data_IF_524610896310
#
_entry.id   IF_524610896310
#
_cell.length_a   1.000
_cell.length_b   1.000
_cell.length_c   1.000
_cell.angle_alpha   90.00
_cell.angle_beta   90.00
_cell.angle_gamma   90.00
#
_symmetry.space_group_name_H-M   'P 1'
#
loop_
_entity.id
_entity.type
_entity.pdbx_description
1 polymer ?
#
# COMPACT_ATOMS: atom_id res chain seq x y z
N UNK A 1 15.76 -9.72 -10.97
CA UNK A 1 14.66 -10.01 -11.01
C UNK A 1 14.47 -11.40 -9.81
N UNK A 2 14.02 -10.60 -8.61
CA UNK A 2 14.01 -11.63 -7.67
C UNK A 2 12.27 -12.34 -7.62
N UNK A 3 12.25 -13.26 -7.79
CA UNK A 3 10.86 -14.72 -8.34
C UNK A 3 10.00 -14.32 -7.00
N UNK A 4 8.69 -13.56 -7.51
CA UNK A 4 7.82 -13.70 -6.52
C UNK A 4 7.68 -14.78 -5.08
N UNK A 5 7.75 -14.94 -3.86
CA UNK A 5 7.87 -16.06 -3.07
C UNK A 5 6.79 -17.01 -3.41
N UNK A 6 6.63 -18.05 -3.21
CA UNK A 6 6.10 -19.29 -3.69
C UNK A 6 4.49 -18.96 -2.69
N UNK A 7 4.61 -18.35 -1.21
CA UNK A 7 3.91 -18.56 -0.88
C UNK A 7 2.86 -16.74 -1.32
N UNK A 8 3.23 -16.03 -1.72
CA UNK A 8 2.90 -14.99 -2.52
C UNK A 8 1.95 -15.56 -3.58
N UNK A 9 2.58 -16.96 -4.58
CA UNK A 9 1.69 -17.35 -5.38
C UNK A 9 0.47 -18.09 -4.93
N UNK A 10 0.69 -18.89 -3.87
CA UNK A 10 -0.46 -19.28 -3.50
C UNK A 10 -1.65 -18.73 -3.04
N UNK A 11 -1.50 -17.82 -2.42
CA UNK A 11 -1.94 -16.57 -1.31
C UNK A 11 -2.98 -15.72 -2.79
N UNK A 12 -2.46 -15.49 -4.34
CA UNK A 12 -3.28 -15.19 -5.51
C UNK A 12 -3.78 -16.13 -6.46
N UNK A 13 -3.80 -17.43 -5.98
CA UNK A 13 -4.03 -18.33 -7.05
C UNK A 13 -5.86 -18.58 -6.72
N UNK A 14 -6.44 -18.20 -5.99
CA UNK A 14 -7.54 -18.20 -5.15
C UNK A 14 -8.21 -17.06 -5.54
N UNK A 15 -8.92 -16.11 -6.78
CA UNK A 15 -8.82 -14.79 -6.72
C UNK A 15 -10.78 -14.88 -6.36
N UNK A 16 -10.78 -13.71 -5.17
CA UNK A 16 -12.36 -14.15 -4.70
C UNK A 16 -12.83 -12.45 -5.16
N UNK A 17 -12.19 -11.60 -5.35
CA UNK A 17 -12.60 -10.37 -6.29
C UNK A 17 -12.08 -10.13 -7.67
N UNK A 18 -11.44 -11.33 -8.25
CA UNK A 18 -11.44 -10.86 -9.84
C UNK A 18 -12.26 -12.07 -10.74
N UNK A 19 -13.27 -12.57 -9.88
CA UNK A 19 -13.99 -13.47 -10.98
C UNK A 19 -15.45 -12.31 -11.04
N UNK A 20 -15.77 -11.08 -10.90
CA UNK A 20 -16.77 -10.52 -10.92
C UNK A 20 -16.06 -9.15 -11.98
N UNK A 21 -16.67 -8.71 -13.20
CA UNK A 21 -16.30 -7.92 -14.01
C UNK A 21 -15.92 -5.92 -13.24
N UNK A 22 -16.43 -6.24 -12.13
CA UNK A 22 -15.80 -5.05 -11.47
C UNK A 22 -13.79 -4.36 -11.20
N UNK A 23 -13.21 -5.05 -11.63
CA UNK A 23 -11.78 -4.71 -12.07
C UNK A 23 -11.30 -3.97 -12.46
N UNK A 24 -12.42 -3.39 -13.44
CA UNK A 24 -12.90 -2.38 -14.05
C UNK A 24 -13.52 -0.89 -13.46
N UNK A 25 -13.76 -1.22 -12.37
CA UNK A 25 -14.41 0.22 -11.55
C UNK A 25 -13.70 0.67 -10.55
N UNK A 26 -13.43 2.05 -10.88
CA UNK A 26 -12.27 2.64 -10.00
C UNK A 26 -13.19 3.31 -9.01
N UNK A 27 -12.29 3.25 -7.39
CA UNK A 27 -13.21 4.16 -6.38
C UNK A 27 -12.34 4.99 -5.81
N UNK A 28 -12.93 6.04 -5.64
CA UNK A 28 -12.33 7.31 -5.04
C UNK A 28 -11.74 7.04 -3.62
N UNK A 29 -10.79 6.96 -3.46
CA UNK A 29 -10.08 6.58 -2.11
C UNK A 29 -10.46 7.35 -0.90
N UNK A 30 -11.46 8.33 -0.85
CA UNK A 30 -11.56 9.03 0.19
C UNK A 30 -12.77 7.83 0.68
N UNK A 31 -13.60 7.65 0.03
CA UNK A 31 -14.71 7.10 -0.15
C UNK A 31 -14.81 5.19 -0.40
N UNK A 32 -14.69 4.65 0.78
CA UNK A 32 -14.21 2.96 0.37
C UNK A 32 -15.53 2.37 0.63
N UNK A 33 -16.76 3.18 1.27
CA UNK A 33 -18.01 2.38 1.26
C UNK A 33 -18.38 1.63 0.07
N UNK A 34 -18.15 1.87 -1.31
CA UNK A 34 -18.52 1.36 -2.38
C UNK A 34 -17.38 0.25 -2.89
N UNK A 35 -16.53 0.07 -1.74
CA UNK A 35 -15.73 -1.40 -2.30
C UNK A 35 -16.90 -2.50 -2.32
N UNK A 36 -16.32 -3.51 -3.21
CA UNK A 36 -16.71 -4.81 -2.77
C UNK A 36 -16.84 -5.42 -1.65
N UNK A 37 -17.76 -6.32 -0.59
CA UNK A 37 -17.46 -7.13 0.70
C UNK A 37 -16.12 -8.09 0.55
N UNK A 38 -15.73 -8.56 -0.90
CA UNK A 38 -14.95 -9.22 -0.72
C UNK A 38 -13.18 -8.58 -0.19
N UNK A 39 -13.10 -7.53 -0.67
CA UNK A 39 -12.13 -6.82 -0.62
C UNK A 39 -12.19 -6.02 0.65
N UNK A 40 -13.12 -6.31 2.01
CA UNK A 40 -13.26 -5.22 3.18
C UNK A 40 -13.09 -6.61 4.04
N UNK A 41 -13.98 -7.91 3.77
CA UNK A 41 -13.97 -8.63 4.89
C UNK A 41 -12.57 -9.25 5.53
N UNK A 42 -11.45 -8.99 6.08
CA UNK A 42 -10.42 -9.68 6.65
C UNK A 42 -10.17 -9.36 8.54
N UNK A 43 -9.94 -9.99 8.94
CA UNK A 43 -9.35 -9.66 10.18
C UNK A 43 -7.30 -9.40 9.93
N UNK A 44 -7.35 -8.21 11.26
CA UNK A 44 -5.91 -7.71 11.04
C UNK A 44 -4.86 -8.08 12.01
N UNK A 45 -3.92 -8.08 12.45
CA UNK A 45 -3.08 -7.97 13.70
C UNK A 45 -3.28 -6.52 14.23
N UNK A 46 -2.52 -6.42 14.75
CA UNK A 46 -2.62 -4.96 16.15
C UNK A 46 -1.60 -4.31 15.06
N UNK A 47 -1.39 -2.91 14.89
CA UNK A 47 0.09 -2.46 14.19
C UNK A 47 0.56 -2.42 14.37
N UNK A 48 1.42 -2.69 16.03
CA UNK A 48 2.57 -3.30 16.60
C UNK A 48 2.35 -4.57 15.75
N UNK A 49 2.07 -4.99 15.76
CA UNK A 49 2.60 -6.78 15.47
C UNK A 49 2.71 -6.98 14.19
N UNK A 50 2.71 -5.84 13.58
CA UNK A 50 2.85 -5.94 11.74
C UNK A 50 4.30 -6.51 11.72
N UNK A 51 4.83 -7.83 10.93
CA UNK A 51 5.92 -7.61 10.62
C UNK A 51 6.13 -7.28 9.53
N UNK A 52 7.01 -5.77 9.31
CA UNK A 52 7.75 -5.30 8.12
C UNK A 52 8.79 -6.31 7.22
N UNK A 53 9.15 -5.49 5.97
CA UNK A 53 10.18 -5.91 5.40
C UNK A 53 11.19 -5.80 5.99
N UNK A 54 12.23 -6.56 5.17
CA UNK A 54 13.65 -6.47 6.31
C UNK A 54 14.58 -5.49 4.91
N UNK A 55 15.31 -3.95 5.20
CA UNK A 55 15.19 -2.66 4.14
C UNK A 55 16.82 -3.18 4.25
N UNK A 56 17.44 -2.83 3.12
CA UNK A 56 18.89 -2.82 2.84
C UNK A 56 18.83 -1.38 3.43
N UNK A 57 20.05 -1.05 4.40
CA UNK A 57 20.22 0.10 5.14
C UNK A 57 21.00 1.02 3.78
N UNK A 58 22.12 -0.19 2.91
CA UNK A 58 22.90 0.83 1.99
C UNK A 58 22.30 1.21 0.91
N UNK A 59 20.68 0.61 0.71
CA UNK A 59 20.00 1.34 -0.53
C UNK A 59 18.93 2.02 -0.15
N UNK A 60 17.98 1.90 1.08
CA UNK A 60 16.81 2.38 1.86
C UNK A 60 17.09 3.24 2.83
N UNK A 61 16.47 4.27 3.08
CA UNK A 61 16.01 4.73 4.28
C UNK A 61 14.80 4.79 5.08
N UNK A 62 14.32 4.82 6.14
CA UNK A 62 13.08 4.88 6.68
C UNK A 62 12.75 6.60 6.96
N UNK A 63 11.68 7.04 6.36
CA UNK A 63 10.99 8.26 6.95
C UNK A 63 9.43 8.44 7.41
N UNK A 64 9.47 9.41 8.02
CA UNK A 64 7.68 9.71 8.81
C UNK A 64 7.37 9.76 7.50
N UNK A 65 5.73 10.14 6.49
CA UNK A 65 5.08 10.92 6.21
C UNK A 65 3.90 11.13 6.37
N UNK A 66 3.20 12.34 6.42
CA UNK A 66 1.90 12.47 6.66
C UNK A 66 1.19 11.29 5.19
N UNK A 67 0.03 10.95 5.83
CA UNK A 67 -0.46 9.80 4.41
C UNK A 67 -1.58 10.71 3.90
N UNK A 68 -2.18 11.51 4.54
CA UNK A 68 -3.39 12.67 3.97
C UNK A 68 -2.16 13.86 2.84
N UNK A 69 -0.91 14.35 3.03
CA UNK A 69 -0.42 15.24 2.40
C UNK A 69 -0.05 14.33 0.93
N UNK A 70 0.58 12.69 1.26
CA UNK A 70 0.79 12.66 0.27
C UNK A 70 -0.04 12.25 -0.78
N UNK A 71 -1.30 11.70 -0.10
CA UNK A 71 -2.80 10.92 -1.09
C UNK A 71 -3.42 12.18 -1.40
N UNK A 72 -3.55 13.11 -1.23
CA UNK A 72 -4.31 14.19 -1.39
C UNK A 72 -3.34 15.32 -2.64
N UNK A 73 -2.43 14.88 -3.30
CA UNK A 73 -1.48 15.65 -4.25
C UNK A 73 -2.41 14.46 -5.26
N UNK A 74 -3.12 13.54 -5.20
CA UNK A 74 -3.71 12.96 -6.44
C UNK A 74 -5.29 12.69 -6.49
N UNK A 75 -5.25 14.32 -5.47
CA UNK A 75 -7.21 14.88 -5.67
C UNK A 75 -7.08 15.40 -6.90
N UNK A 76 -6.10 16.45 -6.79
CA UNK A 76 -6.03 18.10 -7.68
C UNK A 76 -4.98 17.94 -9.33
N UNK A 77 -4.57 16.52 -9.67
CA UNK A 77 -4.42 16.21 -11.17
C UNK A 77 -5.19 15.53 -11.71
N UNK A 78 -5.04 15.65 -13.46
CA UNK A 78 -5.88 15.51 -14.19
C UNK A 78 -6.14 14.03 -14.44
N UNK A 79 -5.46 13.05 -13.57
CA UNK A 79 -6.35 11.75 -13.29
C UNK A 79 -5.94 11.50 -11.72
N UNK A 80 -7.58 11.49 -10.88
CA UNK A 80 -7.58 11.25 -9.89
C UNK A 80 -7.37 9.98 -9.37
N UNK A 81 -6.75 9.93 -8.13
CA UNK A 81 -6.15 8.47 -7.64
C UNK A 81 -7.69 7.72 -7.16
N UNK A 82 -7.57 6.93 -7.94
CA UNK A 82 -8.59 5.71 -7.33
C UNK A 82 -8.41 4.16 -7.02
N UNK A 83 -9.06 3.41 -6.16
CA UNK A 83 -8.91 2.11 -5.67
C UNK A 83 -9.68 1.62 -6.72
N UNK A 84 -8.54 1.02 -7.26
CA UNK A 84 -8.51 -0.76 -8.15
C UNK A 84 -9.30 -1.86 -7.04
N UNK A 85 -10.26 -2.19 -6.73
CA UNK A 85 -11.00 -3.09 -6.18
C UNK A 85 -9.47 -4.40 -6.07
N UNK A 86 -9.41 -4.81 -7.06
CA UNK A 86 -8.63 -6.28 -6.77
C UNK A 86 -7.06 -5.73 -6.25
N UNK A 87 -6.40 -4.60 -6.40
CA UNK A 87 -5.24 -4.13 -5.89
C UNK A 87 -5.27 -4.11 -3.93
N UNK A 88 -6.52 -3.48 -4.18
CA UNK A 88 -6.73 -3.24 -2.39
C UNK A 88 -7.41 -4.52 -1.98
N UNK A 89 -8.10 -5.43 -2.38
CA UNK A 89 -8.26 -7.19 -1.76
C UNK A 89 -6.72 -7.66 -1.57
N UNK A 90 -6.14 -7.42 -2.68
CA UNK A 90 -4.49 -7.97 -2.28
C UNK A 90 -3.63 -7.37 -1.58
N UNK A 91 -3.51 -6.36 -1.09
CA UNK A 91 -3.00 -5.20 0.15
C UNK A 91 -3.33 -5.80 1.51
N UNK A 92 -4.89 -5.62 1.42
CA UNK A 92 -5.99 -6.34 2.41
C UNK A 92 -5.73 -7.75 3.14
N UNK A 93 -5.25 -8.74 1.79
CA UNK A 93 -5.09 -10.40 2.19
C UNK A 93 -3.21 -10.09 2.42
N UNK A 94 -2.45 -9.63 1.93
CA UNK A 94 -1.30 -9.67 2.71
C UNK A 94 -1.52 -9.43 3.98
N UNK A 95 -1.79 -8.13 4.33
CA UNK A 95 -1.83 -7.46 5.55
C UNK A 95 -2.48 -8.78 6.77
N UNK A 96 -3.43 -9.65 5.96
CA UNK A 96 -4.40 -10.08 7.35
C UNK A 96 -3.44 -11.38 7.31
N UNK A 97 -2.97 -11.58 6.40
CA UNK A 97 -1.72 -12.88 6.42
C UNK A 97 -0.49 -12.57 6.97
N UNK A 98 -0.46 -11.52 7.37
CA UNK A 98 1.07 -10.89 7.91
C UNK A 98 2.05 -12.03 9.15
N UNK A 99 3.15 -12.13 8.50
CA UNK A 99 4.06 -13.24 9.18
C UNK A 99 5.21 -12.92 9.10
N UNK A 100 6.43 -13.75 10.31
CA UNK A 100 7.67 -13.43 9.67
C UNK A 100 8.07 -14.51 7.91
N UNK A 101 7.03 -14.81 7.70
CA UNK A 101 7.20 -15.45 6.21
C UNK A 101 6.70 -14.93 5.17
N UNK A 102 5.89 -14.02 5.57
CA UNK A 102 4.60 -12.79 4.39
C UNK A 102 4.69 -11.72 4.97
N UNK A 103 5.86 -11.06 5.15
CA UNK A 103 6.25 -9.58 5.47
C UNK A 103 5.36 -8.64 4.81
N UNK A 104 5.10 -7.95 5.34
CA UNK A 104 4.18 -6.16 4.99
C UNK A 104 5.58 -5.34 4.20
N UNK A 105 5.18 -4.80 2.94
CA UNK A 105 6.22 -3.75 2.64
C UNK A 105 5.44 -2.46 3.01
N UNK A 106 6.53 -1.50 3.58
CA UNK A 106 6.98 -0.46 3.21
C UNK A 106 6.30 0.08 1.88
N UNK A 107 5.17 1.23 2.08
CA UNK A 107 5.15 2.45 1.31
C UNK A 107 6.36 2.72 0.82
N UNK A 108 6.51 2.83 -0.80
CA UNK A 108 7.80 3.79 -1.24
C UNK A 108 7.70 5.09 -1.72
N UNK A 109 8.41 6.42 -1.32
CA UNK A 109 8.30 7.67 -1.72
C UNK A 109 10.19 7.65 -1.90
N UNK A 110 9.67 8.96 -2.97
CA UNK A 110 10.63 9.78 -3.90
C UNK A 110 10.69 11.11 -3.13
N UNK A 111 12.23 11.74 -3.15
CA UNK A 111 11.87 13.34 -2.78
C UNK A 111 11.66 13.69 -4.42
N UNK A 112 10.93 15.17 -4.32
CA UNK A 112 11.26 15.47 -5.48
C UNK A 112 11.87 16.80 -5.85
N UNK A 113 12.10 17.21 -6.87
CA UNK A 113 13.38 18.33 -7.44
C UNK A 113 12.43 19.60 -6.41
N UNK A 114 10.76 19.81 -6.20
CA UNK A 114 10.34 20.53 -5.50
C UNK A 114 10.31 20.23 -3.46
N UNK A 115 11.45 19.45 -3.76
CA UNK A 115 11.80 19.40 -2.15
C UNK A 115 10.04 18.29 -1.41
N UNK A 116 9.34 17.86 -2.26
CA UNK A 116 8.31 17.43 -1.39
C UNK A 116 8.42 15.67 -1.61
N UNK A 117 7.64 15.17 -0.74
CA UNK A 117 7.15 13.62 -1.36
C UNK A 117 6.37 13.21 -1.75
N UNK A 118 6.90 12.58 -3.03
CA UNK A 118 6.16 11.92 -3.98
C UNK A 118 5.89 10.48 -3.52
N UNK A 119 4.64 10.01 -3.55
CA UNK A 119 4.35 8.57 -3.55
C UNK A 119 4.80 7.78 -5.08
N UNK A 120 5.79 6.90 -4.38
CA UNK A 120 7.01 5.96 -5.80
C UNK A 120 5.16 5.01 -6.17
N UNK A 121 5.39 4.10 -5.03
CA UNK A 121 4.41 2.77 -4.85
C UNK A 121 3.97 2.31 -3.51
N UNK A 122 2.74 1.94 -3.31
CA UNK A 122 2.02 1.39 -2.11
C UNK A 122 0.80 2.19 -1.87
N UNK A 123 0.52 2.88 -3.02
CA UNK A 123 -1.04 3.79 -2.82
C UNK A 123 -1.68 3.06 -2.08
N UNK A 124 -2.37 1.53 -2.59
CA UNK A 124 -3.75 1.27 -1.72
C UNK A 124 -2.92 0.77 -0.55
N UNK A 125 -1.85 0.55 -0.12
CA UNK A 125 -1.33 -0.06 1.06
C UNK A 125 -1.20 1.32 2.27
N UNK A 126 -0.86 2.44 1.95
CA UNK A 126 -0.90 3.95 2.65
C UNK A 126 -2.70 3.99 2.67
N UNK A 127 -3.93 4.11 1.85
CA UNK A 127 -5.00 3.66 1.83
C UNK A 127 -5.85 3.13 3.54
N UNK A 128 -5.16 1.78 2.60
CA UNK A 128 -5.50 0.81 3.79
C UNK A 128 -5.05 0.46 4.92
N UNK A 129 -3.72 0.89 5.10
CA UNK A 129 -3.09 1.30 6.82
C UNK A 129 -3.91 2.58 7.36
N UNK A 130 -4.09 3.70 6.66
CA UNK A 130 -5.30 4.86 7.38
C UNK A 130 -6.22 4.30 7.51
N UNK A 131 -6.88 3.45 6.47
CA UNK A 131 -8.37 3.16 6.97
C UNK A 131 -8.29 2.18 8.49
N UNK A 132 -7.64 1.15 8.01
CA UNK A 132 -7.74 0.04 9.18
C UNK A 132 -7.47 0.44 10.61
N UNK A 133 -6.37 1.17 10.66
CA UNK A 133 -5.67 1.72 11.72
C UNK A 133 -5.93 3.17 12.26
N UNK A 134 -6.81 3.87 11.37
CA UNK A 134 -6.76 5.67 11.42
C UNK A 134 -5.65 5.95 12.06
N UNK A 135 -4.25 6.04 11.29
CA UNK A 135 -3.17 6.58 11.47
C UNK A 135 -3.16 7.93 10.14
N UNK A 136 -2.40 8.83 10.93
CA UNK A 136 -1.95 10.09 10.18
C UNK A 136 -0.64 10.03 9.59
N UNK A 137 0.29 9.54 10.22
CA UNK A 137 1.54 8.95 9.24
C UNK A 137 1.94 7.48 9.85
N UNK A 138 2.86 7.59 8.49
CA UNK A 138 3.52 6.10 8.92
C UNK A 138 4.89 6.27 8.16
N UNK A 139 5.87 5.16 8.66
CA UNK A 139 7.08 5.26 8.13
C UNK A 139 6.73 4.45 6.70
N UNK A 140 7.94 5.47 6.11
CA UNK A 140 7.68 4.78 4.56
C UNK A 140 9.26 4.80 3.50
N UNK A 141 9.89 4.07 3.13
CA UNK A 141 10.90 3.64 2.26
C UNK A 141 10.95 4.91 1.38
N UNK A 142 12.39 4.76 1.20
CA UNK A 142 13.21 5.97 0.09
C UNK A 142 14.33 5.59 -0.26
N UNK A 143 14.66 5.93 -1.62
CA UNK A 143 15.94 5.37 -2.10
C UNK A 143 16.87 6.57 -1.61
N UNK A 144 18.06 5.99 -1.08
CA UNK A 144 19.11 7.18 -0.97
C UNK A 144 20.01 7.91 -1.71
N UNK A 145 19.98 7.50 -2.88
CA UNK A 145 20.17 8.44 -4.05
C UNK A 145 19.09 9.93 -4.04
N UNK A 146 18.04 9.28 -3.38
CA UNK A 146 16.94 10.59 -3.78
C UNK A 146 17.32 11.89 -2.62
N UNK A 147 18.18 11.66 -1.51
CA UNK A 147 19.16 12.08 -0.84
C UNK A 147 19.95 13.24 -0.91
N UNK A 148 20.89 12.57 -2.24
CA UNK A 148 21.83 13.31 -2.90
C UNK A 148 21.61 14.22 -3.19
N UNK A 149 20.70 15.07 -3.53
CA UNK A 149 19.74 15.90 -4.87
C UNK A 149 20.34 17.46 -3.45
#
# INVERSE_FOLDING_TARGET
MESIPENYKLMFSSLDCSDDDTHFWTYNWENNENLPPCALNFKYPEFEEIVWEDLDPECFKLITVDIKDVLDRFHNGEAGYLLSPFKYYRVRKELSNNSAELKFYYPEVRIGGDNKIHLGEGRHRLNALMKIYGLKEIKAKVFLKDYLI
#
